data_IF_187256483761
#
_entry.id   IF_187256483761
#
_cell.length_a   1.000
_cell.length_b   1.000
_cell.length_c   1.000
_cell.angle_alpha   90.00
_cell.angle_beta   90.00
_cell.angle_gamma   90.00
#
_symmetry.space_group_name_H-M   'P 1'
#
loop_
_entity.id
_entity.type
_entity.pdbx_description
1 polymer ?
#
# COMPACT_ATOMS: atom_id res chain seq x y z
N UNK A 1 7.20 -14.98 -3.19
CA UNK A 1 6.13 -13.60 -3.55
C UNK A 1 5.54 -14.18 -5.19
N UNK A 2 3.81 -14.76 -4.93
CA UNK A 2 2.77 -15.60 -5.32
C UNK A 2 3.37 -14.89 -6.57
N UNK A 3 2.86 -13.45 -6.98
CA UNK A 3 2.88 -12.74 -8.06
C UNK A 3 4.22 -13.00 -8.91
N UNK A 4 5.40 -12.23 -8.26
CA UNK A 4 6.73 -12.83 -8.53
C UNK A 4 6.83 -14.07 -9.17
N UNK A 5 6.42 -15.25 -8.41
CA UNK A 5 6.61 -16.14 -9.36
C UNK A 5 5.56 -17.03 -10.74
N UNK A 6 4.21 -16.91 -10.12
CA UNK A 6 2.83 -17.22 -10.72
C UNK A 6 2.40 -16.04 -11.74
N UNK A 7 3.23 -15.03 -11.76
CA UNK A 7 2.08 -13.92 -12.65
C UNK A 7 0.86 -13.02 -11.89
N UNK A 8 0.13 -12.05 -12.32
CA UNK A 8 -0.53 -11.28 -12.18
C UNK A 8 -1.77 -11.89 -11.70
N UNK A 9 -2.45 -12.16 -10.57
CA UNK A 9 -3.73 -12.63 -10.11
C UNK A 9 -4.90 -12.54 -10.99
N UNK A 10 -6.13 -13.07 -11.57
CA UNK A 10 -7.30 -12.50 -12.18
C UNK A 10 -8.00 -12.13 -11.66
N UNK A 11 -8.65 -11.21 -11.78
CA UNK A 11 -9.58 -9.94 -11.08
C UNK A 11 -10.29 -10.66 -10.21
N UNK A 12 -10.90 -11.38 -10.28
CA UNK A 12 -11.56 -12.45 -9.14
C UNK A 12 -10.71 -12.57 -7.68
N UNK A 13 -9.26 -12.54 -8.18
CA UNK A 13 -8.45 -13.23 -7.11
C UNK A 13 -8.08 -11.42 -6.47
N UNK A 14 -8.00 -10.79 -7.52
CA UNK A 14 -7.85 -9.42 -6.64
C UNK A 14 -8.82 -8.57 -5.79
N UNK A 15 -9.77 -9.15 -6.23
CA UNK A 15 -11.24 -8.75 -5.48
C UNK A 15 -11.06 -9.37 -4.22
N UNK A 16 -10.99 -10.58 -4.16
CA UNK A 16 -11.17 -10.98 -2.71
C UNK A 16 -10.19 -10.31 -1.89
N UNK A 17 -8.83 -10.56 -2.30
CA UNK A 17 -7.69 -9.79 -1.32
C UNK A 17 -8.07 -8.76 -1.21
N UNK A 18 -8.48 -7.87 -2.01
CA UNK A 18 -8.63 -6.54 -1.44
C UNK A 18 -9.93 -6.34 -0.55
N UNK A 19 -10.91 -6.81 -0.94
CA UNK A 19 -12.02 -7.11 0.42
C UNK A 19 -11.43 -7.47 1.79
N UNK A 20 -10.64 -8.71 2.12
CA UNK A 20 -10.55 -9.23 3.18
C UNK A 20 -9.13 -8.54 3.37
N UNK A 21 -8.46 -7.54 2.94
CA UNK A 21 -7.64 -6.72 3.35
C UNK A 21 -8.24 -5.58 3.89
N UNK A 22 -8.85 -4.54 3.26
CA UNK A 22 -9.92 -3.61 3.67
C UNK A 22 -10.45 -3.62 4.89
N UNK A 23 -10.96 -5.19 5.53
CA UNK A 23 -11.98 -5.67 6.95
C UNK A 23 -10.21 -5.64 7.62
N UNK A 24 -9.43 -6.61 7.13
CA UNK A 24 -7.90 -6.45 8.64
C UNK A 24 -7.93 -4.79 8.42
N UNK A 25 -7.74 -3.90 7.75
CA UNK A 25 -7.48 -2.87 8.18
C UNK A 25 -8.24 -2.22 8.73
N UNK A 26 -9.68 -2.01 8.62
CA UNK A 26 -10.68 -1.26 9.17
C UNK A 26 -10.93 -2.06 10.57
N UNK A 27 -10.50 -3.23 11.29
CA UNK A 27 -10.57 -3.93 12.51
C UNK A 27 -9.08 -2.98 12.79
N UNK A 28 -7.98 -2.69 12.66
CA UNK A 28 -6.63 -2.28 12.71
C UNK A 28 -6.86 -0.62 13.32
N UNK A 29 -8.07 -0.01 12.02
CA UNK A 29 -7.97 1.47 12.47
C UNK A 29 -9.28 1.52 13.46
N UNK A 30 -10.17 0.39 13.73
CA UNK A 30 -11.43 0.67 14.79
C UNK A 30 -10.46 0.54 15.99
N UNK A 31 -9.37 -0.32 16.47
CA UNK A 31 -8.48 -0.31 17.49
C UNK A 31 -7.93 0.85 17.57
N UNK A 32 -7.77 2.24 17.16
CA UNK A 32 -6.88 3.29 17.12
C UNK A 32 -5.84 3.08 16.26
N UNK A 33 -5.24 2.09 15.87
CA UNK A 33 -3.71 1.47 15.40
C UNK A 33 -3.82 2.05 13.91
N UNK A 34 -2.31 2.03 13.45
CA UNK A 34 -2.08 2.26 11.93
C UNK A 34 -1.23 0.95 11.54
N UNK A 35 -1.29 0.41 10.29
CA UNK A 35 -0.62 -0.64 10.08
C UNK A 35 1.09 -0.13 9.83
N UNK A 36 0.87 1.09 8.78
CA UNK A 36 2.18 2.03 7.80
C UNK A 36 2.67 0.94 7.25
N UNK A 37 2.68 0.15 6.94
CA UNK A 37 3.87 -0.93 6.20
C UNK A 37 2.96 -1.88 5.43
N UNK A 38 1.92 -1.62 4.61
CA UNK A 38 1.27 -2.19 3.60
C UNK A 38 1.70 -2.68 2.39
N UNK A 39 2.26 -3.56 2.33
CA UNK A 39 3.10 -4.18 1.14
C UNK A 39 2.90 -5.99 0.72
N UNK A 40 3.13 -5.95 -0.47
CA UNK A 40 3.12 -7.41 -0.87
C UNK A 40 3.55 -9.08 0.02
N UNK A 41 4.74 -8.41 0.64
CA UNK A 41 5.60 -8.90 1.80
C UNK A 41 5.29 -9.12 2.97
N UNK A 42 3.90 -8.46 3.31
CA UNK A 42 3.50 -8.33 4.50
C UNK A 42 1.89 -8.78 4.26
N UNK A 43 1.56 -9.69 3.00
CA UNK A 43 0.34 -10.16 2.85
C UNK A 43 0.71 -11.79 2.94
N UNK A 44 0.20 -12.80 3.82
CA UNK A 44 0.08 -13.95 4.17
C UNK A 44 -1.03 -14.57 2.92
N UNK A 45 -0.81 -15.49 2.20
CA UNK A 45 -1.78 -15.90 1.31
C UNK A 45 -2.22 -17.20 2.41
N UNK A 46 -3.02 -17.45 2.95
CA UNK A 46 -3.08 -19.01 3.54
C UNK A 46 -4.23 -20.23 2.83
N UNK A 47 -4.46 -21.12 3.26
CA UNK A 47 -5.44 -21.73 2.49
C UNK A 47 -7.07 -21.20 3.01
N UNK A 48 -7.00 -20.36 4.12
CA UNK A 48 -8.30 -19.74 4.52
C UNK A 48 -8.42 -18.36 4.07
N UNK A 49 -7.65 -17.72 3.23
CA UNK A 49 -7.40 -16.23 2.79
C UNK A 49 -6.10 -15.51 3.23
N UNK A 50 -6.15 -14.46 2.47
CA UNK A 50 -4.98 -13.31 3.13
C UNK A 50 -5.25 -13.09 4.67
N UNK A 51 -4.31 -12.72 5.05
CA UNK A 51 -3.84 -12.03 6.49
C UNK A 51 -2.76 -11.00 6.51
N UNK A 52 -2.72 -9.88 7.34
CA UNK A 52 -1.94 -9.26 6.99
C UNK A 52 -0.66 -9.44 8.65
N UNK A 53 0.27 -9.25 8.31
CA UNK A 53 1.54 -9.70 9.27
C UNK A 53 2.24 -8.02 9.48
N UNK A 54 3.21 -8.32 10.11
CA UNK A 54 4.34 -7.23 10.82
C UNK A 54 3.94 -5.52 10.11
N UNK A 55 3.06 -5.73 11.53
CA UNK A 55 2.35 -4.27 11.72
C UNK A 55 3.72 -3.25 11.99
N UNK A 56 3.37 -2.11 11.47
CA UNK A 56 5.10 -1.07 11.40
C UNK A 56 5.13 -0.73 12.86
N UNK A 57 5.16 -0.76 13.80
CA UNK A 57 5.21 -0.40 15.16
C UNK A 57 6.22 -0.01 15.54
N UNK A 58 7.71 -1.22 15.12
CA UNK A 58 9.07 -0.76 15.23
C UNK A 58 9.09 0.78 14.72
N UNK A 59 8.42 0.94 13.36
CA UNK A 59 8.58 2.32 12.72
C UNK A 59 7.43 3.88 13.50
N UNK A 60 7.02 3.17 14.35
CA UNK A 60 5.85 3.72 15.25
C UNK A 60 6.92 4.43 16.46
N UNK A 61 7.50 3.64 16.82
CA UNK A 61 8.74 4.48 17.91
C UNK A 61 9.66 4.92 17.36
N UNK A 62 10.28 5.02 15.94
CA UNK A 62 11.33 5.63 15.00
C UNK A 62 10.76 6.66 14.85
N UNK A 63 9.17 7.13 14.64
CA UNK A 63 9.02 8.75 14.56
C UNK A 63 8.77 9.88 15.49
N UNK A 64 9.14 8.92 16.83
CA UNK A 64 9.74 10.00 18.09
C UNK A 64 10.74 10.49 18.05
N UNK A 65 12.15 9.45 17.25
CA UNK A 65 13.02 9.98 17.10
C UNK A 65 13.80 9.96 15.94
N UNK A 66 13.24 10.74 14.78
CA UNK A 66 13.80 10.91 13.07
C UNK A 66 13.73 11.92 13.28
N UNK A 67 15.33 12.64 13.68
CA UNK A 67 15.87 13.82 13.74
C UNK A 67 17.36 13.99 13.23
N UNK A 68 17.61 12.19 12.77
CA UNK A 68 18.86 12.01 12.49
C UNK A 68 18.91 10.72 11.72
N UNK A 69 19.09 9.94 10.67
CA UNK A 69 19.30 9.56 10.05
C UNK A 69 18.59 9.03 8.68
N UNK A 70 19.34 9.08 7.88
CA UNK A 70 18.64 8.80 6.27
C UNK A 70 18.40 7.48 5.76
N UNK A 71 17.61 6.89 6.48
CA UNK A 71 17.23 5.12 6.16
C UNK A 71 15.76 5.32 6.15
N UNK A 72 15.53 5.23 5.33
CA UNK A 72 13.82 5.37 4.61
C UNK A 72 13.68 3.14 5.13
N UNK A 73 13.22 2.93 6.41
CA UNK A 73 12.87 2.11 6.16
C UNK A 73 11.48 1.27 5.77
N UNK A 74 11.26 0.69 4.43
CA UNK A 74 10.41 0.70 3.97
C UNK A 74 10.83 -0.10 2.62
N UNK A 75 9.65 -0.89 1.67
CA UNK A 75 9.83 -1.02 0.45
C UNK A 75 9.23 0.25 -0.24
N UNK A 76 9.60 1.41 -0.95
CA UNK A 76 9.61 2.13 -1.24
C UNK A 76 8.11 2.91 -2.19
N UNK A 77 8.34 1.56 -3.23
CA UNK A 77 7.31 1.14 -4.22
C UNK A 77 5.58 0.95 -3.46
N UNK A 78 5.65 1.20 -2.50
CA UNK A 78 3.99 1.00 -1.35
C UNK A 78 3.69 2.29 -0.58
N UNK A 79 4.76 2.71 -0.88
CA UNK A 79 4.68 4.46 1.14
C UNK A 79 3.50 4.99 0.39
N UNK A 80 2.66 5.77 1.45
CA UNK A 80 1.73 7.09 1.06
C UNK A 80 2.97 8.21 0.47
N UNK A 81 1.93 8.95 0.11
CA UNK A 81 3.00 10.44 -0.21
C UNK A 81 3.36 11.38 1.19
N UNK A 82 2.27 10.93 2.07
CA UNK A 82 2.47 11.39 3.44
C UNK A 82 3.51 10.89 4.25
N UNK A 83 3.59 9.53 4.20
CA UNK A 83 4.73 9.03 4.53
C UNK A 83 6.16 8.84 3.71
N UNK A 84 6.13 9.49 2.84
CA UNK A 84 7.18 9.87 1.75
C UNK A 84 7.60 11.15 1.80
N UNK A 85 7.12 12.39 2.33
CA UNK A 85 7.10 13.56 3.19
C UNK A 85 7.39 13.67 4.53
N UNK A 86 7.43 12.42 5.34
CA UNK A 86 7.42 12.85 7.04
C UNK A 86 6.50 12.99 7.25
N UNK A 87 5.24 13.37 6.61
CA UNK A 87 3.94 14.02 7.38
C UNK A 87 3.24 12.85 8.40
N UNK A 88 2.20 13.67 8.92
CA UNK A 88 1.36 12.67 9.55
C UNK A 88 0.57 11.69 9.18
N UNK A 89 1.12 10.21 9.36
CA UNK A 89 0.40 9.15 9.46
C UNK A 89 -0.43 8.60 9.67
N UNK A 90 -1.62 8.37 9.26
CA UNK A 90 -2.91 8.25 9.43
C UNK A 90 -3.51 6.73 8.36
N UNK A 91 -5.05 6.14 9.10
CA UNK A 91 -5.55 5.23 8.32
C UNK A 91 -5.61 5.20 7.02
N UNK A 92 -5.54 6.31 5.99
CA UNK A 92 -5.83 6.69 4.66
C UNK A 92 -4.29 6.26 4.00
N UNK A 93 -3.00 6.69 4.92
CA UNK A 93 -1.79 5.77 4.45
C UNK A 93 -1.66 4.46 4.24
N UNK A 94 -2.56 3.85 5.10
CA UNK A 94 -2.64 1.92 4.55
C UNK A 94 -3.74 1.91 3.51
N UNK A 95 -4.66 2.84 3.16
CA UNK A 95 -5.83 2.48 2.26
C UNK A 95 -4.71 3.07 0.86
N UNK A 96 -4.03 4.34 0.74
CA UNK A 96 -2.93 4.58 -0.66
C UNK A 96 -2.12 3.08 -1.01
N UNK A 97 -1.72 2.38 0.21
CA UNK A 97 -0.28 1.32 0.11
C UNK A 97 -1.15 -0.14 -0.35
N UNK A 98 -2.33 -0.28 0.22
CA UNK A 98 -3.40 -1.10 -0.14
C UNK A 98 -3.80 -1.00 -1.81
N UNK A 99 -4.26 0.33 -2.09
CA UNK A 99 -4.28 0.46 -3.74
C UNK A 99 -3.03 0.37 -4.83
N UNK A 100 -1.58 0.46 -3.93
CA UNK A 100 -0.41 -0.09 -4.37
C UNK A 100 -0.18 -1.64 -4.72
N UNK A 101 -0.90 -2.28 -3.70
CA UNK A 101 -1.20 -3.69 -4.26
C UNK A 101 -1.65 -4.15 -4.14
N UNK A 102 -3.06 -3.71 -4.64
CA UNK A 102 -3.91 -4.12 -5.52
C UNK A 102 -3.35 -3.96 -7.13
N UNK A 103 -3.21 -2.91 -7.36
CA UNK A 103 -1.88 -2.76 -8.61
C UNK A 103 -0.82 -3.71 -8.93
N UNK A 104 -0.31 -4.22 -8.25
CA UNK A 104 1.02 -4.87 -8.44
C UNK A 104 0.21 -6.11 -8.13
N UNK A 105 -0.29 -7.02 -7.82
CA UNK A 105 -1.78 -7.87 -7.56
C UNK A 105 -2.20 -8.55 -9.13
N UNK A 106 -2.80 -6.97 -9.70
CA UNK A 106 -3.61 -7.11 -10.85
C UNK A 106 -2.72 -7.46 -12.03
N UNK A 107 -1.58 -6.63 -11.99
CA UNK A 107 -0.16 -6.18 -12.99
C UNK A 107 0.90 -6.95 -12.99
N UNK A 108 1.06 -6.73 -11.93
CA UNK A 108 2.93 -7.41 -11.24
C UNK A 108 3.69 -6.08 -11.86
N UNK A 109 2.99 -5.09 -12.25
CA UNK A 109 3.75 -3.73 -12.16
C UNK A 109 3.42 -2.88 -10.91
N UNK A 110 4.63 -2.28 -10.23
CA UNK A 110 4.23 -0.93 -9.15
C UNK A 110 3.98 0.56 -9.85
N UNK A 111 2.71 1.12 -9.00
CA UNK A 111 1.97 2.06 -9.73
C UNK A 111 3.33 3.24 -9.85
N UNK A 112 4.36 3.51 -9.20
CA UNK A 112 4.99 4.79 -9.21
C UNK A 112 6.38 3.68 -9.45
N UNK A 113 6.19 2.67 -10.46
CA UNK A 113 7.60 2.03 -11.22
C UNK A 113 8.90 1.64 -10.27
N UNK A 114 9.78 1.53 -10.77
CA UNK A 114 10.89 0.89 -9.63
C UNK A 114 12.49 2.22 -10.47
N UNK A 115 13.56 1.91 -9.79
CA UNK A 115 14.90 2.94 -9.63
C UNK A 115 15.22 2.63 -8.27
N UNK A 116 16.04 3.86 -8.06
CA UNK A 116 16.51 5.36 -7.15
C UNK A 116 15.53 4.96 -6.08
N UNK A 117 15.70 5.03 -4.60
CA UNK A 117 14.39 5.26 -3.53
C UNK A 117 13.92 6.66 -3.49
N UNK A 118 14.67 7.58 -3.79
CA UNK A 118 14.51 9.14 -3.68
C UNK A 118 13.75 9.35 -5.20
N UNK A 119 14.09 8.37 -6.44
CA UNK A 119 13.26 8.33 -7.81
C UNK A 119 11.64 8.31 -7.66
N UNK A 120 11.37 6.72 -6.84
CA UNK A 120 10.00 6.49 -6.08
C UNK A 120 9.25 7.31 -5.45
N UNK A 121 10.02 7.76 -4.46
CA UNK A 121 9.46 8.81 -3.16
C UNK A 121 8.77 10.25 -4.12
N UNK A 122 9.75 10.61 -5.12
CA UNK A 122 9.26 11.49 -6.03
C UNK A 122 8.25 11.26 -6.52
N UNK A 123 8.16 10.02 -7.72
CA UNK A 123 6.84 9.97 -8.21
C UNK A 123 5.66 9.74 -6.61
N UNK A 124 5.61 9.13 -6.18
CA UNK A 124 4.75 8.80 -5.42
C UNK A 124 3.81 10.05 -4.45
N UNK A 125 4.45 11.32 -4.53
CA UNK A 125 4.32 12.80 -4.18
C UNK A 125 3.48 13.20 -5.39
N UNK A 126 4.56 13.44 -6.78
CA UNK A 126 3.84 14.23 -7.48
C UNK A 126 3.42 13.41 -8.77
N UNK A 127 3.46 12.05 -8.77
CA UNK A 127 3.13 12.01 -10.30
C UNK A 127 1.91 11.36 -10.30
N UNK A 128 1.17 10.77 -11.42
CA UNK A 128 -0.17 10.00 -11.24
C UNK A 128 0.50 8.46 -11.02
N UNK A 129 -0.78 7.54 -10.60
CA UNK A 129 -0.58 6.50 -11.06
C UNK A 129 -0.47 5.49 -12.26
N UNK A 130 0.77 4.77 -12.42
CA UNK A 130 0.04 3.92 -13.63
C UNK A 130 -0.26 2.76 -13.41
N UNK A 131 -1.41 2.45 -13.79
CA UNK A 131 -2.35 1.00 -13.05
C UNK A 131 -2.49 0.27 -14.33
N UNK A 132 -1.03 -0.02 -15.27
CA UNK A 132 -1.07 -0.66 -16.58
C UNK A 132 -2.63 -1.66 -16.77
N UNK A 133 -2.77 -2.65 -17.10
CA UNK A 133 -3.51 -3.30 -17.67
C UNK A 133 -5.38 -4.03 -16.12
N UNK A 134 -5.12 -2.78 -15.91
CA UNK A 134 -6.19 -3.22 -14.66
C UNK A 134 -7.48 -3.41 -15.09
N UNK A 135 -7.70 -4.41 -14.35
CA UNK A 135 -9.39 -4.55 -15.35
C UNK A 135 -10.30 -3.29 -15.20
N UNK A 136 -11.15 -3.17 -15.60
CA UNK A 136 -12.21 -1.90 -15.51
C UNK A 136 -12.61 -2.00 -14.36
N UNK A 137 -13.50 -3.04 -13.66
CA UNK A 137 -14.32 -3.35 -12.55
C UNK A 137 -13.39 -2.83 -11.34
N UNK A 138 -12.24 -3.30 -11.32
CA UNK A 138 -11.37 -2.75 -10.20
C UNK A 138 -10.73 -0.94 -10.49
N UNK A 139 -10.72 -0.69 -11.61
CA UNK A 139 -10.09 0.83 -11.47
C UNK A 139 -10.93 1.72 -10.74
N UNK A 140 -12.08 2.07 -11.05
CA UNK A 140 -12.41 3.10 -10.14
C UNK A 140 -12.13 3.08 -8.37
N UNK A 141 -12.14 1.96 -7.55
CA UNK A 141 -11.83 1.84 -6.31
C UNK A 141 -10.47 2.06 -6.10
N UNK A 142 -9.64 1.28 -7.37
CA UNK A 142 -7.86 1.60 -7.54
C UNK A 142 -7.52 3.09 -7.17
N UNK A 143 -8.27 3.89 -8.29
CA UNK A 143 -7.81 5.27 -8.13
C UNK A 143 -8.20 6.25 -7.36
N UNK A 144 -9.42 5.66 -6.49
CA UNK A 144 -9.88 6.50 -5.09
C UNK A 144 -8.55 5.99 -3.55
N UNK A 145 -8.18 4.87 -4.36
CA UNK A 145 -7.30 4.38 -2.92
C UNK A 145 -6.02 5.23 -3.23
N UNK A 146 -5.59 5.25 -4.41
CA UNK A 146 -4.19 6.52 -5.06
C UNK A 146 -4.52 7.87 -5.42
N UNK A 147 -5.29 8.22 -4.76
CA UNK A 147 -5.21 10.03 -4.38
C UNK A 147 -4.29 10.61 -3.77
N UNK A 148 -3.63 11.40 -4.27
CA UNK A 148 -2.40 12.26 -3.87
C UNK A 148 -3.01 12.91 -1.99
N UNK A 149 -4.50 13.21 -1.85
CA UNK A 149 -4.38 13.67 -0.86
C UNK A 149 -5.42 12.78 -0.12
N UNK A 150 -4.87 12.55 1.10
CA UNK A 150 -5.43 11.40 1.92
C UNK A 150 -6.73 11.76 2.14
N UNK A 151 -7.54 12.69 2.37
CA UNK A 151 -9.02 12.84 2.57
C UNK A 151 -10.30 12.31 1.41
N UNK A 152 -9.34 12.29 -0.27
CA UNK A 152 -10.16 12.01 -1.13
C UNK A 152 -9.82 10.19 -1.40
N UNK A 153 -9.56 9.63 -0.38
CA UNK A 153 -9.31 8.19 -0.06
C UNK A 153 -10.72 7.84 0.18
N UNK A 154 -10.96 6.20 0.14
CA UNK A 154 -12.13 5.98 0.45
C UNK A 154 -11.67 5.65 2.29
N UNK A 155 -12.82 5.18 3.01
CA UNK A 155 -12.01 5.21 4.26
C UNK A 155 -12.15 3.55 4.75
N UNK A 156 -11.61 2.75 4.87
CA UNK A 156 -11.78 1.32 5.52
C UNK A 156 -13.24 1.22 6.71
#
# INVERSE_FOLDING_TARGET
EAVGSGGPLPERGVRALGSMLAEALEAVHTAGLVHRDVKPGNVLLGLDGPRLIDFGIARALDDTVLTATDVIVGSPGFLSPEQAQGRRIGPASDVFSLGCVLVYAATGGRPFGTGPVEAMLFRTVHDPAELGALPPGLRPVVEACLSKAPGDRPTT
#
